data_IF_558817983670
#
_entry.id   IF_558817983670
#
_cell.length_a   1.000
_cell.length_b   1.000
_cell.length_c   1.000
_cell.angle_alpha   90.00
_cell.angle_beta   90.00
_cell.angle_gamma   90.00
#
_symmetry.space_group_name_H-M   'P 1'
#
loop_
_entity.id
_entity.type
_entity.pdbx_description
1 polymer ?
#
# COMPACT_ATOMS: atom_id res chain seq x y z
N UNK A 1 9.93 -17.88 -10.62
CA UNK A 1 10.46 -16.74 -9.88
C UNK A 1 10.28 -15.37 -11.01
N UNK A 2 9.56 -14.70 -11.10
CA UNK A 2 9.28 -13.29 -11.76
C UNK A 2 10.81 -12.47 -12.11
N UNK A 3 11.06 -12.34 -13.26
CA UNK A 3 12.46 -11.43 -13.37
C UNK A 3 12.11 -9.91 -12.86
N UNK A 4 10.69 -9.66 -12.84
CA UNK A 4 10.31 -8.56 -13.11
C UNK A 4 8.64 -8.27 -12.59
N UNK A 5 8.03 -7.29 -12.01
CA UNK A 5 6.93 -7.33 -11.79
C UNK A 5 5.90 -8.14 -11.13
N UNK A 6 6.59 -8.72 -10.31
CA UNK A 6 6.49 -9.60 -9.01
C UNK A 6 4.82 -10.14 -8.81
N UNK A 7 4.25 -9.20 -9.20
CA UNK A 7 2.59 -9.37 -8.99
C UNK A 7 1.91 -8.53 -10.52
N UNK A 8 2.34 -7.23 -10.90
CA UNK A 8 1.46 -6.81 -11.92
C UNK A 8 3.21 -6.51 -12.63
N UNK A 9 3.03 -6.25 -14.35
CA UNK A 9 3.62 -5.81 -15.58
C UNK A 9 2.84 -5.30 -16.20
N UNK A 10 3.23 -3.91 -16.58
CA UNK A 10 2.44 -2.87 -17.35
C UNK A 10 3.90 -2.75 -18.38
N UNK A 11 3.33 -3.26 -19.59
CA UNK A 11 4.25 -2.91 -20.91
C UNK A 11 3.20 -1.83 -22.01
N UNK A 12 4.44 -2.07 -22.74
CA UNK A 12 3.49 -1.28 -24.27
C UNK A 12 2.35 -0.45 -24.41
N UNK A 13 2.87 1.09 -24.01
CA UNK A 13 2.64 1.91 -24.15
C UNK A 13 0.91 1.96 -23.77
N UNK A 14 0.58 1.15 -22.33
CA UNK A 14 -0.74 1.30 -21.74
C UNK A 14 -0.43 2.74 -21.11
N UNK A 15 -2.26 3.33 -21.31
CA UNK A 15 -2.38 4.54 -20.67
C UNK A 15 -3.46 4.62 -20.02
N UNK A 16 -3.62 5.22 -18.61
CA UNK A 16 -4.34 5.38 -17.68
C UNK A 16 -4.99 4.17 -17.17
N UNK A 17 -3.86 3.26 -16.61
CA UNK A 17 -3.98 2.01 -15.38
C UNK A 17 -4.50 2.28 -14.57
N UNK A 18 -5.19 1.95 -13.57
CA UNK A 18 -5.47 2.01 -12.22
C UNK A 18 -5.45 0.91 -11.42
N UNK A 19 -4.73 0.77 -10.21
CA UNK A 19 -4.37 -0.33 -9.00
C UNK A 19 -4.98 0.63 -8.35
N UNK A 20 -6.29 -0.06 -7.40
CA UNK A 20 -6.96 0.49 -6.18
C UNK A 20 -7.27 0.01 -5.26
N UNK A 21 -7.03 -0.46 -4.13
CA UNK A 21 -7.86 -0.78 -3.04
C UNK A 21 -7.05 -2.51 -2.90
N UNK A 22 -6.21 -2.20 -3.63
CA UNK A 22 -4.92 -4.10 -3.61
C UNK A 22 -4.04 -3.84 -2.41
N UNK A 23 -4.09 -5.00 -1.84
CA UNK A 23 -3.01 -5.52 -0.99
C UNK A 23 -1.71 -6.58 -1.73
N UNK A 24 -0.50 -6.03 -1.85
CA UNK A 24 0.48 -6.41 -2.54
C UNK A 24 1.66 -7.15 -1.00
N UNK A 25 0.87 -8.17 -0.76
CA UNK A 25 1.90 -9.03 0.39
C UNK A 25 2.81 -10.00 0.10
N UNK A 26 4.30 -9.98 0.37
CA UNK A 26 4.92 -11.01 -0.09
C UNK A 26 5.54 -11.32 -1.16
N UNK A 27 5.25 -10.14 -2.16
CA UNK A 27 5.88 -10.79 -3.61
C UNK A 27 7.00 -10.28 -3.99
N UNK A 28 7.44 -11.01 -4.48
CA UNK A 28 9.03 -10.82 -5.14
C UNK A 28 9.26 -10.83 -7.05
N UNK A 29 10.12 -10.16 -7.08
CA UNK A 29 11.20 -10.77 -8.37
C UNK A 29 12.25 -10.04 -8.12
N UNK A 30 12.99 -10.81 -9.12
CA UNK A 30 14.36 -10.86 -9.42
C UNK A 30 15.39 -9.48 -9.92
N UNK A 31 15.05 -8.65 -10.14
CA UNK A 31 15.22 -7.53 -10.52
C UNK A 31 14.54 -6.38 -10.21
N UNK A 32 13.53 -5.64 -10.63
CA UNK A 32 13.23 -4.49 -10.08
C UNK A 32 11.41 -4.80 -9.79
N UNK A 33 11.19 -4.00 -9.38
CA UNK A 33 9.34 -3.87 -8.99
C UNK A 33 8.58 -5.62 -8.48
N UNK A 34 9.25 -5.40 -7.31
CA UNK A 34 9.05 -6.53 -6.46
C UNK A 34 7.56 -7.17 -6.11
N UNK A 35 6.63 -5.83 -6.57
CA UNK A 35 5.32 -5.52 -6.63
C UNK A 35 4.88 -5.54 -8.24
N UNK A 36 5.17 -4.08 -8.29
CA UNK A 36 4.68 -3.64 -9.76
C UNK A 36 5.58 -3.19 -10.63
N UNK A 37 5.74 -2.96 -11.63
CA UNK A 37 6.71 -2.63 -12.73
C UNK A 37 5.84 -2.09 -13.83
N UNK A 38 5.88 -0.68 -13.88
CA UNK A 38 5.92 0.11 -15.27
C UNK A 38 6.61 0.78 -16.46
N UNK A 39 6.77 0.13 -17.17
CA UNK A 39 7.52 0.29 -18.16
C UNK A 39 7.02 0.45 -19.91
N UNK A 40 6.90 2.30 -19.92
CA UNK A 40 6.31 2.58 -20.60
C UNK A 40 4.81 2.55 -21.05
N UNK A 41 4.46 3.00 -19.56
CA UNK A 41 3.11 3.15 -19.01
C UNK A 41 2.97 3.99 -18.46
N UNK A 42 1.62 4.91 -18.36
CA UNK A 42 0.38 5.50 -17.33
C UNK A 42 -0.11 5.18 -16.80
N UNK A 43 0.05 4.89 -14.81
CA UNK A 43 -0.52 4.44 -13.75
C UNK A 43 -0.58 4.72 -12.98
N UNK A 44 -1.62 4.74 -12.37
CA UNK A 44 -2.50 5.56 -11.25
C UNK A 44 -2.10 4.38 -10.48
N UNK A 45 -1.82 4.61 -9.22
CA UNK A 45 -1.39 3.35 -7.73
C UNK A 45 -2.20 4.45 -6.26
N UNK A 46 -3.70 3.88 -6.27
CA UNK A 46 -4.61 4.53 -5.02
C UNK A 46 -4.87 3.66 -4.08
N UNK A 47 -4.49 4.10 -2.42
CA UNK A 47 -5.20 2.98 -1.23
C UNK A 47 -4.66 1.68 -1.40
N UNK A 48 -3.29 1.70 -2.06
CA UNK A 48 -2.65 0.10 -1.86
C UNK A 48 -2.07 0.27 -0.99
N UNK A 49 -1.58 -1.31 -0.36
CA UNK A 49 -1.02 -1.52 0.61
C UNK A 49 0.69 -2.50 0.30
N UNK A 50 1.39 -1.84 -0.15
CA UNK A 50 2.82 -2.95 -0.28
C UNK A 50 3.58 -3.07 0.92
N UNK A 51 3.69 -4.57 1.16
CA UNK A 51 4.22 -5.06 2.59
C UNK A 51 5.26 -6.12 2.37
N UNK A 52 6.31 -6.85 2.95
CA UNK A 52 6.97 -7.87 2.77
C UNK A 52 7.51 -8.24 1.48
N UNK A 53 7.14 -7.21 0.46
CA UNK A 53 7.98 -7.43 -1.06
C UNK A 53 9.33 -7.46 -1.16
N UNK A 54 9.73 -8.34 -1.84
CA UNK A 54 11.30 -8.31 -2.62
C UNK A 54 11.70 -8.24 -3.40
N UNK A 55 12.58 -7.52 -3.50
CA UNK A 55 13.53 -7.58 -5.38
C UNK A 55 14.45 -6.09 -4.48
N UNK A 56 14.98 -5.39 -5.79
CA UNK A 56 15.61 -4.40 -5.71
C UNK A 56 15.12 -3.20 -5.11
N UNK A 57 13.46 -2.69 -5.64
CA UNK A 57 12.74 -1.96 -4.95
C UNK A 57 11.06 -2.80 -5.19
N UNK A 58 10.29 -1.98 -4.65
CA UNK A 58 8.54 -2.66 -4.13
C UNK A 58 7.73 -2.28 -5.71
N UNK A 59 8.10 -1.01 -5.91
CA UNK A 59 7.73 -0.56 -7.10
C UNK A 59 8.65 0.25 -8.26
N UNK A 60 8.78 -0.29 -9.79
CA UNK A 60 9.72 0.28 -10.34
C UNK A 60 8.76 0.77 -11.62
N UNK A 61 9.77 2.31 -12.40
CA UNK A 61 9.58 2.52 -13.37
C UNK A 61 10.09 3.18 -14.27
N UNK A 62 10.33 3.15 -16.00
CA UNK A 62 10.99 2.93 -16.75
C UNK A 62 10.17 3.46 -17.88
N UNK A 63 10.57 5.19 -18.43
CA UNK A 63 10.12 5.38 -19.33
C UNK A 63 8.65 5.89 -19.14
N UNK A 64 7.65 5.69 -18.13
CA UNK A 64 6.48 5.91 -17.11
C UNK A 64 6.28 7.19 -16.85
N UNK A 65 4.48 7.10 -16.56
CA UNK A 65 3.93 7.98 -15.43
C UNK A 65 3.58 7.32 -14.26
N UNK A 66 4.07 7.99 -13.17
CA UNK A 66 3.52 6.77 -11.83
C UNK A 66 2.95 7.83 -11.00
N UNK A 67 1.94 8.13 -10.70
CA UNK A 67 0.73 8.40 -9.41
C UNK A 67 1.09 7.67 -8.11
N UNK A 68 1.51 7.70 -7.52
CA UNK A 68 1.22 6.84 -6.39
C UNK A 68 0.59 8.10 -5.45
N UNK A 69 -0.57 7.54 -4.55
CA UNK A 69 -1.42 8.27 -3.89
C UNK A 69 -2.09 7.30 -2.81
N UNK A 70 -2.18 8.01 -1.31
CA UNK A 70 -2.76 6.89 -0.24
C UNK A 70 -2.21 6.28 -0.13
N UNK A 71 -1.03 5.66 -0.31
CA UNK A 71 -0.65 4.32 0.09
C UNK A 71 0.52 3.82 1.05
N UNK A 72 0.42 2.49 1.46
CA UNK A 72 1.22 2.09 2.43
C UNK A 72 2.21 1.38 2.02
N UNK A 73 3.56 1.74 2.08
CA UNK A 73 5.00 0.74 1.54
C UNK A 73 5.20 0.79 2.61
N UNK A 74 5.23 -0.44 3.11
CA UNK A 74 5.66 -1.04 4.42
C UNK A 74 6.77 -2.08 4.73
N UNK A 75 7.72 -2.24 5.29
CA UNK A 75 8.55 -3.54 5.63
C UNK A 75 8.96 -4.50 4.75
N UNK A 76 9.26 -3.27 3.18
CA UNK A 76 10.14 -4.51 2.21
C UNK A 76 11.26 -4.44 1.92
N UNK A 77 11.93 -5.15 1.37
CA UNK A 77 13.29 -5.33 1.35
C UNK A 77 14.19 -4.24 0.39
N UNK A 78 13.49 -3.84 -0.93
CA UNK A 78 13.89 -2.87 -1.62
C UNK A 78 13.96 -1.87 -1.51
N UNK A 79 14.35 -0.48 -2.19
CA UNK A 79 13.58 0.74 -2.55
C UNK A 79 12.26 0.53 -2.21
N UNK A 80 11.44 1.68 -1.98
CA UNK A 80 10.12 2.26 -2.08
C UNK A 80 9.89 2.46 -3.06
N UNK A 81 11.01 2.67 -4.37
CA UNK A 81 10.21 3.42 -5.69
C UNK A 81 11.44 3.53 -6.43
N UNK A 82 11.71 2.89 -7.81
CA UNK A 82 12.75 2.82 -8.51
C UNK A 82 12.19 3.50 -9.88
N UNK A 83 12.88 4.61 -9.92
CA UNK A 83 12.68 5.54 -10.91
C UNK A 83 13.03 5.70 -12.17
N UNK A 84 14.15 4.99 -12.79
CA UNK A 84 14.52 5.02 -13.45
C UNK A 84 14.90 6.28 -14.36
N UNK A 85 14.22 6.54 -15.12
CA UNK A 85 14.53 7.94 -16.06
C UNK A 85 12.99 8.90 -16.11
N UNK A 86 12.06 8.85 -15.07
CA UNK A 86 11.03 8.44 -15.32
C UNK A 86 11.04 9.49 -13.50
N UNK A 87 9.84 10.64 -13.51
CA UNK A 87 9.36 11.41 -12.17
C UNK A 87 8.12 11.13 -11.74
N UNK A 88 7.99 10.10 -10.66
CA UNK A 88 6.78 9.64 -10.10
C UNK A 88 5.92 11.18 -9.30
N UNK A 89 4.99 11.02 -9.11
CA UNK A 89 3.94 11.94 -8.58
C UNK A 89 3.85 11.09 -6.59
N UNK A 90 4.40 11.17 -5.70
CA UNK A 90 3.93 10.31 -4.46
C UNK A 90 3.58 11.13 -3.95
N UNK A 91 1.93 10.92 -3.16
CA UNK A 91 1.37 12.02 -2.26
C UNK A 91 0.55 11.38 -0.97
N UNK A 92 0.40 11.70 0.09
CA UNK A 92 -0.33 10.95 0.70
C UNK A 92 0.08 9.69 1.21
N UNK A 93 1.26 9.27 0.89
CA UNK A 93 1.63 7.79 1.15
C UNK A 93 2.44 7.93 3.12
N UNK A 94 2.08 6.80 3.44
CA UNK A 94 3.10 6.13 4.59
C UNK A 94 4.06 5.20 3.66
N UNK A 95 5.22 5.78 4.04
CA UNK A 95 6.61 5.06 3.57
C UNK A 95 7.41 4.50 5.18
N UNK A 96 7.55 2.68 5.37
CA UNK A 96 7.93 2.83 6.80
C UNK A 96 8.81 1.60 6.77
N UNK A 97 9.65 1.55 7.47
CA UNK A 97 10.76 0.02 7.87
C UNK A 97 10.81 -0.62 6.45
N UNK A 98 10.84 -0.07 5.46
CA UNK A 98 11.57 -0.68 4.15
C UNK A 98 13.22 -0.53 4.65
N UNK A 99 13.74 -1.71 4.18
CA UNK A 99 15.50 -2.30 4.63
C UNK A 99 16.82 -1.54 3.65
N UNK A 100 15.92 -1.25 2.37
CA UNK A 100 16.96 -0.33 1.63
C UNK A 100 16.60 1.75 1.81
N UNK A 101 15.58 1.62 2.44
CA UNK A 101 15.53 3.38 3.82
C UNK A 101 14.07 3.68 2.95
N UNK A 102 13.40 4.82 4.18
CA UNK A 102 12.10 5.40 3.63
C UNK A 102 11.69 6.34 2.43
N UNK A 103 12.95 6.69 2.20
CA UNK A 103 13.63 7.59 1.12
C UNK A 103 12.46 6.99 -0.45
N UNK A 104 12.22 7.96 -0.93
CA UNK A 104 11.63 8.09 -2.87
C UNK A 104 12.18 8.75 -3.80
N UNK A 105 12.20 8.41 -4.50
CA UNK A 105 12.71 8.99 -6.23
C UNK A 105 11.16 10.18 -6.64
N UNK A 106 11.37 11.09 -7.17
CA UNK A 106 10.57 11.95 -8.08
C UNK A 106 10.21 12.84 -7.39
N UNK A 107 8.87 13.36 -7.64
CA UNK A 107 8.33 14.35 -6.49
C UNK A 107 7.33 13.92 -5.57
N UNK A 108 7.83 14.84 -4.74
CA UNK A 108 6.96 14.74 -3.25
C UNK A 108 5.81 15.62 -3.46
N UNK A 109 4.67 15.36 -3.32
CA UNK A 109 2.75 15.74 -4.31
C UNK A 109 2.41 16.14 -2.37
N UNK A 110 3.23 16.18 -1.05
CA UNK A 110 2.64 16.45 0.11
C UNK A 110 1.80 15.39 0.73
N UNK A 111 1.65 15.39 2.03
CA UNK A 111 1.24 14.79 2.90
C UNK A 111 1.57 13.16 3.16
N UNK A 112 3.37 13.30 2.23
CA UNK A 112 3.63 11.76 2.79
C UNK A 112 4.60 12.08 4.41
N UNK A 113 4.40 10.64 4.97
CA UNK A 113 4.90 10.76 5.86
C UNK A 113 5.71 9.22 6.27
N UNK A 114 6.61 8.89 7.79
CA UNK A 114 7.16 7.94 7.45
C UNK A 114 6.94 7.16 9.08
N UNK A 115 6.08 6.37 9.61
CA UNK A 115 5.83 6.06 10.79
C UNK A 115 5.15 4.37 10.91
N UNK A 116 5.37 4.02 11.68
CA UNK A 116 4.90 2.29 11.94
C UNK A 116 3.30 2.57 11.46
N UNK A 117 2.62 1.70 10.69
CA UNK A 117 1.47 2.03 10.11
C UNK A 117 0.45 0.90 11.16
N UNK A 118 1.22 0.55 12.15
CA UNK A 118 0.27 -0.33 13.16
C UNK A 118 -0.70 -1.30 12.76
N UNK A 119 -0.13 -2.49 12.15
CA UNK A 119 -1.22 -3.32 11.50
C UNK A 119 -1.67 -4.27 12.49
N UNK A 120 -2.71 -5.21 12.70
CA UNK A 120 -3.04 -5.74 13.39
C UNK A 120 -2.47 -7.00 13.67
N UNK A 121 -2.01 -7.68 13.09
CA UNK A 121 -1.09 -8.75 13.01
C UNK A 121 -0.60 -8.71 11.75
N UNK A 122 0.97 -8.03 11.42
CA UNK A 122 1.31 -8.11 10.28
C UNK A 122 2.39 -9.40 10.16
N UNK A 123 2.61 -9.66 10.96
CA UNK A 123 3.22 -11.77 10.74
C UNK A 123 2.50 -12.65 10.41
N UNK A 124 1.15 -12.19 10.25
CA UNK A 124 -0.06 -13.33 10.27
C UNK A 124 -0.73 -12.93 8.96
N UNK A 125 -0.32 -11.50 8.13
CA UNK A 125 -0.73 -10.83 6.86
C UNK A 125 -2.15 -10.29 7.37
N UNK A 126 -2.49 -10.16 8.59
CA UNK A 126 -3.59 -9.20 8.77
C UNK A 126 -3.46 -8.13 8.94
N UNK A 127 -2.69 -7.29 7.61
CA UNK A 127 -2.85 -5.75 6.89
C UNK A 127 -3.36 -4.75 7.46
N UNK A 128 -4.37 -5.42 8.04
CA UNK A 128 -5.85 -4.10 8.69
C UNK A 128 -4.75 -2.95 9.61
N UNK A 129 -5.99 -1.85 9.97
CA UNK A 129 -5.20 -0.97 10.59
C UNK A 129 -5.81 -1.30 11.96
N UNK A 130 -4.78 -1.06 13.20
CA UNK A 130 -4.87 -0.38 14.80
C UNK A 130 -5.88 0.74 15.08
N UNK A 131 -6.72 0.78 15.70
CA UNK A 131 -7.49 2.35 16.05
C UNK A 131 -6.50 3.47 16.77
N UNK A 132 -5.54 3.29 16.51
CA UNK A 132 -4.50 4.14 16.91
C UNK A 132 -3.56 4.50 15.68
N UNK A 133 -3.83 3.66 14.25
CA UNK A 133 -3.18 3.61 13.92
C UNK A 133 -2.69 5.45 12.47
N UNK A 134 -1.58 5.72 12.50
CA UNK A 134 -1.74 7.42 11.41
C UNK A 134 -2.18 7.29 10.29
N UNK A 135 -2.19 5.22 9.40
CA UNK A 135 -3.12 5.88 8.21
C UNK A 135 -4.49 6.02 8.14
N UNK A 136 -5.42 5.80 10.03
CA UNK A 136 -6.71 5.85 9.78
C UNK A 136 -7.15 6.99 9.24
N UNK A 137 -8.15 7.86 8.70
CA UNK A 137 -8.61 8.65 8.38
C UNK A 137 -8.65 9.96 9.69
N UNK A 138 -8.24 11.25 9.44
CA UNK A 138 -7.95 12.24 10.85
C UNK A 138 -6.73 11.49 11.57
N UNK A 139 -6.19 10.66 11.58
CA UNK A 139 -4.71 10.32 12.26
C UNK A 139 -3.79 10.77 11.65
N UNK A 140 -3.56 11.50 10.67
CA UNK A 140 -2.25 11.72 9.88
C UNK A 140 -1.82 12.58 10.42
N UNK A 141 -0.30 12.20 10.90
CA UNK A 141 0.76 12.53 12.23
C UNK A 141 0.68 14.11 11.71
N UNK A 142 0.63 14.72 10.47
CA UNK A 142 1.05 16.41 10.21
C UNK A 142 -0.38 16.84 10.22
N UNK A 143 -1.45 16.35 10.31
CA UNK A 143 -2.96 17.05 10.13
C UNK A 143 -3.24 17.05 8.73
N UNK A 144 -2.49 16.42 7.59
CA UNK A 144 -3.16 16.11 6.09
C UNK A 144 -4.33 15.74 6.12
N UNK A 145 -5.32 16.21 5.35
CA UNK A 145 -6.38 15.30 5.04
C UNK A 145 -6.26 14.42 3.66
N UNK A 146 -5.77 13.57 3.77
CA UNK A 146 -5.44 12.41 3.11
C UNK A 146 -6.21 11.27 3.35
N UNK A 147 -7.28 11.38 4.06
CA UNK A 147 -8.03 10.40 3.98
C UNK A 147 -7.59 8.73 4.53
N UNK A 148 -8.30 7.88 4.58
CA UNK A 148 -7.55 6.73 5.06
C UNK A 148 -6.50 6.04 3.94
N UNK A 149 -5.17 5.85 4.61
CA UNK A 149 -3.90 5.18 3.73
C UNK A 149 -3.97 4.02 3.56
N UNK A 150 -3.96 3.12 2.62
CA UNK A 150 -3.35 2.00 2.14
C UNK A 150 -4.99 1.65 2.04
N UNK A 151 -4.79 0.44 1.57
CA UNK A 151 -5.89 -0.67 0.84
C UNK A 151 -7.07 -1.18 2.08
N UNK A 152 -6.68 -1.33 3.08
CA UNK A 152 -7.69 -2.06 4.68
C UNK A 152 -7.83 -0.86 5.52
N UNK A 153 -9.29 -0.96 5.89
CA UNK A 153 -9.56 -0.87 7.31
C UNK A 153 -9.01 -0.62 8.72
N UNK A 154 -9.69 -0.61 9.94
CA UNK A 154 -9.18 -0.48 11.08
C UNK A 154 -9.20 -2.54 11.31
N UNK A 155 -9.15 -2.58 12.14
CA UNK A 155 -9.35 -4.28 12.94
C UNK A 155 -10.90 -4.57 12.92
N UNK A 156 -10.79 -5.85 12.74
CA UNK A 156 -12.49 -6.10 13.37
C UNK A 156 -12.81 -5.86 14.61
N UNK A 157 -13.86 -5.51 15.33
CA UNK A 157 -13.99 -5.36 16.25
C UNK A 157 -13.53 -4.38 16.95
N UNK A 158 -12.44 -3.49 16.57
CA UNK A 158 -12.34 -2.34 17.27
C UNK A 158 -12.63 -0.95 16.52
N UNK A 159 -13.36 -0.99 15.40
CA UNK A 159 -14.21 0.09 15.27
C UNK A 159 -15.01 1.14 16.20
N UNK A 160 -14.42 2.12 16.80
CA UNK A 160 -15.84 3.10 16.84
C UNK A 160 -16.78 2.93 15.99
N UNK A 161 -17.84 2.61 16.48
CA UNK A 161 -18.89 2.29 15.43
C UNK A 161 -19.52 2.92 14.58
N UNK A 162 -19.45 2.19 12.96
CA UNK A 162 -20.57 2.15 12.22
C UNK A 162 -21.41 1.16 12.94
N UNK A 163 -22.66 1.28 13.35
CA UNK A 163 -23.30 -0.24 12.98
C UNK A 163 -23.82 -1.20 12.24
N UNK A 164 -22.45 -2.27 11.85
CA UNK A 164 -23.10 -3.53 11.77
C UNK A 164 -22.54 -4.09 12.74
N UNK A 165 -23.77 -4.14 13.11
CA UNK A 165 -23.37 -5.65 14.34
C UNK A 165 -23.55 -6.95 13.52
N UNK A 166 -22.72 -7.41 13.09
CA UNK A 166 -22.05 -8.75 12.53
C UNK A 166 -22.82 -9.91 13.80
N UNK A 167 -23.97 -10.13 13.41
CA UNK A 167 -24.69 -11.33 14.72
C UNK A 167 -24.32 -12.39 13.78
N UNK A 168 -23.45 -12.93 14.24
CA UNK A 168 -22.99 -14.09 13.62
C UNK A 168 -24.26 -15.34 14.03
N UNK A 169 -24.15 -16.11 12.88
CA UNK A 169 -25.49 -16.99 13.17
C UNK A 169 -25.04 -17.96 14.33
N UNK A 170 -24.31 -17.83 14.97
CA UNK A 170 -24.12 -18.06 16.05
C UNK A 170 -24.94 -17.80 17.30
N UNK A 171 -25.35 -16.66 17.07
CA UNK A 171 -26.19 -16.27 18.22
C UNK A 171 -27.45 -16.36 18.05
N UNK A 172 -28.25 -17.07 16.93
CA UNK A 172 -29.42 -17.13 16.78
C UNK A 172 -30.49 -18.47 17.12
N UNK A 173 -29.27 -19.16 17.30
CA UNK A 173 -29.78 -20.97 17.92
C UNK A 173 -30.00 -21.26 18.91
N UNK A 174 -29.67 -19.65 20.02
CA UNK A 174 -29.85 -20.17 21.52
C UNK A 174 -31.43 -19.62 21.56
N UNK A 175 -32.39 -18.84 21.07
CA UNK A 175 -34.01 -18.60 21.63
C UNK A 175 -34.99 -19.18 20.38
N UNK A 176 -34.68 -20.09 20.45
CA UNK A 176 -35.57 -21.82 20.21
C UNK A 176 -35.06 -22.78 20.89
N UNK A 177 -35.33 -22.38 21.99
CA UNK A 177 -35.28 -23.98 22.87
C UNK A 177 -37.09 -23.39 23.75
#
# INVERSE_FOLDING_TARGET
HANSGGAIEFSLSVVGSQVTDCVFDGNSAGQDGGAIRANIAVVDVERCTFHGTGGSSTLAMISSTLTVNACVIAGNVGDPLSCGNGSPIVSCCDVWGNAAGDTFCGTDGGGNFSTDPRFCDAAAGDLQLLPDSPCLDGQHPDGAACGTIGALGPCPGTGVGDGVVTDGWSRVKSRYR
#
